data_IF_092298004063
#
_entry.id   IF_092298004063
#
_cell.length_a   1.000
_cell.length_b   1.000
_cell.length_c   1.000
_cell.angle_alpha   90.00
_cell.angle_beta   90.00
_cell.angle_gamma   90.00
#
_symmetry.space_group_name_H-M   'P 1'
#
loop_
_entity.id
_entity.type
_entity.pdbx_description
1 polymer ?
#
# COMPACT_ATOMS: atom_id res chain seq x y z
N UNK A 1 42.34 -58.45 -55.62
CA UNK A 1 42.06 -57.50 -56.17
C UNK A 1 40.76 -57.46 -56.11
N UNK A 2 39.57 -57.23 -55.35
CA UNK A 2 38.55 -56.77 -55.50
C UNK A 2 38.04 -56.03 -54.40
N UNK A 3 37.53 -54.43 -54.81
CA UNK A 3 37.60 -53.34 -53.45
C UNK A 3 35.65 -53.56 -53.47
N UNK A 4 35.20 -53.72 -52.16
CA UNK A 4 33.86 -53.98 -52.07
C UNK A 4 33.55 -51.89 -51.69
N UNK A 5 33.42 -51.67 -52.56
CA UNK A 5 32.43 -50.35 -52.57
C UNK A 5 31.15 -50.00 -51.44
N UNK A 6 31.52 -49.23 -50.44
CA UNK A 6 30.40 -48.93 -49.39
C UNK A 6 29.45 -47.75 -50.25
N UNK A 7 28.58 -47.99 -50.90
CA UNK A 7 27.73 -46.87 -50.75
C UNK A 7 27.33 -45.74 -49.79
N UNK A 8 27.85 -44.49 -50.54
CA UNK A 8 26.90 -43.05 -49.85
C UNK A 8 25.72 -43.08 -49.40
N UNK A 9 25.25 -43.41 -48.12
CA UNK A 9 23.97 -42.85 -47.87
C UNK A 9 23.89 -41.56 -47.55
N UNK A 10 23.22 -40.66 -48.15
CA UNK A 10 23.01 -39.20 -48.34
C UNK A 10 21.95 -39.62 -48.52
N UNK A 11 20.57 -38.99 -46.86
CA UNK A 11 19.69 -38.52 -46.90
C UNK A 11 19.89 -37.84 -45.57
N UNK A 12 20.61 -36.32 -45.90
CA UNK A 12 20.21 -35.30 -44.83
C UNK A 12 19.14 -34.48 -45.21
N UNK A 13 17.93 -35.05 -44.78
CA UNK A 13 16.46 -34.53 -44.63
C UNK A 13 16.97 -33.49 -43.59
N UNK A 14 16.84 -31.86 -43.89
CA UNK A 14 16.69 -30.72 -43.70
C UNK A 14 15.21 -30.72 -43.27
N UNK A 15 15.09 -31.12 -41.66
CA UNK A 15 13.66 -30.40 -41.41
C UNK A 15 13.91 -29.15 -41.37
N UNK A 16 13.37 -28.15 -42.04
CA UNK A 16 13.23 -26.35 -41.49
C UNK A 16 12.00 -26.42 -40.64
N UNK A 17 13.16 -25.67 -39.15
CA UNK A 17 12.58 -25.17 -38.09
C UNK A 17 11.78 -24.06 -38.34
N UNK A 18 10.23 -24.17 -37.84
CA UNK A 18 9.79 -23.08 -38.18
C UNK A 18 10.46 -21.85 -37.13
N UNK A 19 10.08 -20.65 -37.95
CA UNK A 19 10.67 -19.81 -36.58
C UNK A 19 9.45 -19.03 -36.39
N UNK A 20 8.69 -19.12 -35.31
CA UNK A 20 7.58 -18.54 -34.63
C UNK A 20 8.19 -17.22 -34.68
N UNK A 21 7.62 -16.12 -35.21
CA UNK A 21 8.08 -14.68 -35.04
C UNK A 21 7.19 -14.94 -33.66
N UNK A 22 7.71 -14.66 -32.60
CA UNK A 22 7.24 -14.41 -31.24
C UNK A 22 7.06 -12.73 -31.43
N UNK A 23 5.74 -12.60 -31.36
CA UNK A 23 5.46 -11.11 -31.51
C UNK A 23 5.16 -11.23 -30.21
N UNK A 24 5.76 -10.62 -29.54
CA UNK A 24 5.30 -9.87 -27.89
C UNK A 24 4.35 -9.29 -28.23
N UNK A 25 3.63 -9.40 -27.13
CA UNK A 25 2.42 -8.80 -26.98
C UNK A 25 2.69 -7.09 -26.64
N UNK A 26 1.98 -6.35 -27.17
CA UNK A 26 2.92 -4.74 -27.14
C UNK A 26 2.56 -4.57 -25.82
N UNK A 27 3.82 -4.41 -25.43
CA UNK A 27 4.38 -3.86 -24.03
C UNK A 27 3.82 -2.80 -23.45
N UNK A 28 2.53 -2.61 -22.60
CA UNK A 28 1.56 -1.87 -21.83
C UNK A 28 2.70 -0.82 -20.58
N UNK A 29 2.99 0.36 -21.76
CA UNK A 29 3.54 1.05 -21.23
C UNK A 29 2.88 2.11 -20.71
N UNK A 30 1.27 2.58 -20.39
CA UNK A 30 0.93 3.33 -19.58
C UNK A 30 1.36 2.38 -18.40
N UNK A 31 1.03 0.79 -18.15
CA UNK A 31 1.59 0.40 -16.55
C UNK A 31 2.55 0.31 -16.29
N UNK A 32 3.74 0.52 -17.22
CA UNK A 32 5.34 0.80 -16.51
C UNK A 32 5.11 2.04 -16.11
N UNK A 33 4.29 3.11 -16.57
CA UNK A 33 4.75 3.89 -15.92
C UNK A 33 4.25 4.81 -15.06
N UNK A 34 3.22 3.90 -14.61
CA UNK A 34 3.11 4.14 -12.95
C UNK A 34 3.41 3.77 -11.79
N UNK A 35 4.01 2.96 -12.33
CA UNK A 35 4.96 1.48 -11.70
C UNK A 35 6.83 2.03 -11.27
N UNK A 36 7.11 2.89 -12.19
CA UNK A 36 8.51 3.52 -13.43
C UNK A 36 9.35 3.83 -11.56
N UNK A 37 8.30 4.34 -10.67
CA UNK A 37 8.78 5.26 -9.86
C UNK A 37 8.91 4.77 -8.39
N UNK A 38 8.65 3.54 -8.40
CA UNK A 38 8.46 2.44 -7.22
C UNK A 38 9.26 1.60 -6.88
N UNK A 39 10.59 1.57 -7.90
CA UNK A 39 11.69 1.01 -7.89
C UNK A 39 12.67 2.03 -7.46
N UNK A 40 12.57 3.43 -7.30
CA UNK A 40 13.57 4.10 -7.18
C UNK A 40 12.62 4.86 -5.65
N UNK A 41 11.42 4.77 -5.39
CA UNK A 41 10.78 4.97 -4.31
C UNK A 41 11.40 4.27 -2.70
N UNK A 42 11.38 2.84 -3.29
CA UNK A 42 11.48 1.75 -2.31
C UNK A 42 13.06 1.18 -2.78
N UNK A 43 13.85 1.55 -3.86
CA UNK A 43 15.05 0.65 -4.50
C UNK A 43 15.63 -0.39 -4.38
N UNK A 44 14.49 -1.27 -4.57
CA UNK A 44 14.40 -2.81 -4.47
C UNK A 44 14.80 -3.17 -5.76
N UNK A 45 15.08 -2.43 -6.71
CA UNK A 45 15.50 -2.87 -8.45
C UNK A 45 16.83 -1.52 -8.72
N UNK A 46 16.97 -0.99 -7.46
CA UNK A 46 18.17 -0.15 -7.15
C UNK A 46 19.70 -0.83 -7.52
N UNK A 47 20.65 -0.19 -8.25
CA UNK A 47 21.85 -0.38 -8.90
C UNK A 47 22.50 -0.78 -7.20
N UNK A 48 22.44 0.40 -6.73
CA UNK A 48 22.95 0.42 -5.18
C UNK A 48 22.42 -0.24 -4.01
N UNK A 49 23.29 -1.17 -3.42
CA UNK A 49 23.35 -1.88 -2.43
C UNK A 49 22.47 -1.15 -0.94
N UNK A 50 23.10 -0.36 -0.21
CA UNK A 50 22.47 0.59 0.52
C UNK A 50 22.14 2.19 -0.21
N UNK A 51 21.16 2.62 0.43
CA UNK A 51 20.77 4.38 -0.54
C UNK A 51 21.13 5.44 0.26
N UNK A 52 20.96 6.32 0.25
CA UNK A 52 22.05 7.29 1.09
C UNK A 52 21.38 7.80 1.96
N UNK A 53 20.11 7.06 2.03
CA UNK A 53 19.31 7.35 3.52
C UNK A 53 19.28 6.34 4.80
N UNK A 54 20.23 5.69 4.65
CA UNK A 54 20.85 4.34 4.91
C UNK A 54 21.71 4.47 5.84
N UNK A 55 21.89 3.54 6.77
CA UNK A 55 23.17 3.26 7.43
C UNK A 55 24.03 2.43 6.55
N UNK A 56 25.33 2.63 6.60
CA UNK A 56 26.20 2.21 5.26
C UNK A 56 27.00 1.29 6.88
N UNK A 57 26.95 1.33 7.68
CA UNK A 57 27.97 0.97 8.79
C UNK A 57 26.88 -0.55 9.22
N UNK A 58 25.40 -0.38 9.09
CA UNK A 58 24.99 -1.59 10.09
C UNK A 58 25.09 -2.71 8.90
N UNK A 59 25.06 -2.08 7.23
CA UNK A 59 25.42 -2.97 6.18
C UNK A 59 26.68 -3.70 6.46
N UNK A 60 27.79 -2.74 6.31
CA UNK A 60 29.19 -3.48 6.56
C UNK A 60 28.95 -4.38 7.69
N UNK A 61 28.40 -4.09 8.98
CA UNK A 61 28.34 -4.93 10.11
C UNK A 61 27.62 -6.14 9.90
N UNK A 62 26.55 -6.39 9.14
CA UNK A 62 25.73 -7.24 8.33
C UNK A 62 26.70 -8.45 7.41
N UNK A 63 27.15 -7.31 6.39
CA UNK A 63 28.53 -8.06 5.54
C UNK A 63 29.38 -8.89 6.33
N UNK A 64 30.27 -8.24 7.03
CA UNK A 64 31.54 -8.99 8.19
C UNK A 64 31.02 -9.89 8.97
N UNK A 65 29.58 -10.01 9.16
CA UNK A 65 29.18 -11.50 10.30
C UNK A 65 28.72 -12.14 9.11
N UNK A 66 28.69 -12.13 8.13
CA UNK A 66 28.10 -13.35 7.29
C UNK A 66 29.34 -13.31 6.91
N UNK A 67 30.50 -13.31 6.31
CA UNK A 67 32.29 -13.09 6.57
C UNK A 67 32.59 -14.35 7.82
N UNK A 68 32.60 -13.64 8.44
CA UNK A 68 32.78 -14.73 9.82
C UNK A 68 32.55 -15.87 9.87
N UNK A 69 30.74 -15.73 9.93
CA UNK A 69 30.32 -16.78 9.48
C UNK A 69 30.04 -18.22 8.75
N UNK A 70 30.51 -17.87 7.30
CA UNK A 70 30.54 -18.77 6.34
C UNK A 70 32.16 -19.39 5.92
N UNK A 71 32.83 -18.06 6.16
CA UNK A 71 34.28 -18.06 6.12
C UNK A 71 35.45 -18.45 4.69
N UNK A 72 34.46 -17.67 3.36
CA UNK A 72 35.05 -18.14 2.06
C UNK A 72 36.28 -18.08 1.81
N UNK A 73 36.41 -19.30 1.17
CA UNK A 73 37.49 -19.74 0.98
C UNK A 73 38.81 -18.92 -0.72
N UNK A 74 37.64 -18.66 -0.88
CA UNK A 74 37.67 -17.97 -2.80
C UNK A 74 36.78 -16.82 -3.24
N UNK A 75 37.14 -16.46 -4.05
CA UNK A 75 36.85 -14.38 -4.48
C UNK A 75 35.53 -14.84 -5.05
N UNK A 76 35.44 -16.30 -5.49
CA UNK A 76 33.89 -16.46 -6.12
C UNK A 76 32.88 -16.79 -4.60
N UNK A 77 33.03 -17.20 -3.68
CA UNK A 77 32.17 -17.51 -2.34
C UNK A 77 32.38 -16.37 -1.95
N UNK A 78 33.06 -15.37 -1.96
CA UNK A 78 33.08 -13.97 -1.41
C UNK A 78 32.35 -13.14 -1.85
N UNK A 79 32.03 -13.25 -3.54
CA UNK A 79 31.47 -12.59 -3.98
C UNK A 79 29.92 -13.13 -3.84
N UNK A 80 29.62 -14.15 -3.98
CA UNK A 80 28.40 -14.49 -3.09
C UNK A 80 27.66 -14.23 -1.59
N UNK A 81 28.93 -14.17 -0.94
CA UNK A 81 28.03 -13.89 0.42
C UNK A 81 28.11 -12.19 0.24
N UNK A 82 28.66 -11.20 -0.74
CA UNK A 82 28.20 -10.19 -1.05
C UNK A 82 26.78 -10.03 -1.68
N UNK A 83 27.11 -11.21 -2.56
CA UNK A 83 25.42 -10.95 -3.23
C UNK A 83 24.47 -11.24 -1.91
N UNK A 84 24.98 -12.18 -1.10
CA UNK A 84 23.74 -12.30 -0.16
C UNK A 84 23.14 -11.46 0.77
N UNK A 85 24.14 -10.75 1.30
CA UNK A 85 24.59 -9.35 2.56
C UNK A 85 23.30 -8.08 1.32
N UNK A 86 23.22 -8.21 0.31
CA UNK A 86 22.87 -7.26 -0.92
C UNK A 86 21.32 -7.74 -0.51
N UNK A 87 21.55 -8.84 -0.97
CA UNK A 87 19.43 -9.60 -1.03
C UNK A 87 18.85 -9.26 0.22
N UNK A 88 19.70 -9.55 1.74
CA UNK A 88 19.25 -9.39 3.00
C UNK A 88 18.84 -8.02 3.29
N UNK A 89 19.57 -6.89 2.77
CA UNK A 89 19.51 -5.86 3.11
C UNK A 89 18.10 -5.47 2.06
N UNK A 90 18.08 -5.82 1.20
CA UNK A 90 16.91 -5.44 -0.55
C UNK A 90 15.66 -6.08 0.67
N UNK A 91 15.77 -7.41 1.01
CA UNK A 91 15.09 -7.78 2.05
C UNK A 91 13.91 -7.00 3.29
N UNK A 92 14.43 -6.60 3.62
CA UNK A 92 14.59 -5.61 5.18
C UNK A 92 13.97 -4.64 4.53
N UNK A 93 14.52 -3.94 2.93
CA UNK A 93 13.13 -2.67 2.98
C UNK A 93 12.35 -3.29 1.92
N UNK A 94 11.66 -4.42 1.41
CA UNK A 94 10.80 -4.98 1.55
C UNK A 94 9.74 -4.81 2.42
N UNK A 95 10.00 -5.46 3.55
CA UNK A 95 8.92 -5.36 4.88
C UNK A 95 8.84 -4.33 5.15
N UNK A 96 10.03 -2.89 5.62
CA UNK A 96 9.31 -1.70 5.73
C UNK A 96 8.52 -1.06 4.60
N UNK A 97 8.93 -1.11 3.64
CA UNK A 97 7.70 -0.71 2.73
C UNK A 97 6.57 -1.59 2.04
N UNK A 98 6.02 -2.51 2.84
CA UNK A 98 4.97 -3.39 3.05
C UNK A 98 4.37 -2.83 4.47
N UNK A 99 4.99 -2.51 5.38
CA UNK A 99 4.33 -2.07 6.59
C UNK A 99 3.73 -0.84 6.51
N UNK A 100 4.58 0.29 5.66
CA UNK A 100 4.50 1.70 5.32
C UNK A 100 2.92 1.14 4.43
N UNK A 101 3.08 0.85 3.55
CA UNK A 101 2.13 0.65 2.53
C UNK A 101 0.50 0.36 3.33
N UNK A 102 0.27 -0.69 4.14
CA UNK A 102 -0.29 -0.85 5.09
C UNK A 102 -1.11 -0.18 6.00
N UNK A 103 0.22 0.54 6.69
CA UNK A 103 -0.05 1.73 7.85
C UNK A 103 -0.48 3.04 6.91
N UNK A 104 -0.29 3.29 5.46
CA UNK A 104 -1.03 4.16 4.78
C UNK A 104 -2.32 3.52 4.36
N UNK A 105 -2.77 2.82 4.15
CA UNK A 105 -4.04 2.42 3.73
C UNK A 105 -5.02 2.34 4.85
N UNK A 106 -4.30 1.47 6.13
CA UNK A 106 -5.18 1.76 7.46
C UNK A 106 -5.67 3.40 8.03
N UNK A 107 -4.72 4.27 7.33
CA UNK A 107 -4.82 5.66 8.08
C UNK A 107 -5.74 6.26 6.62
N UNK A 108 -5.92 6.30 5.47
CA UNK A 108 -7.06 6.00 4.78
C UNK A 108 -8.34 5.97 4.65
N UNK A 109 -8.02 4.45 4.98
CA UNK A 109 -9.46 4.29 5.46
C UNK A 109 -10.53 4.61 6.89
N UNK A 110 -9.53 4.76 8.05
CA UNK A 110 -9.90 5.49 9.37
C UNK A 110 -10.59 7.01 9.01
N UNK A 111 -9.65 7.64 7.69
CA UNK A 111 -10.19 9.14 7.92
C UNK A 111 -11.38 9.26 6.49
N UNK A 112 -11.73 8.07 5.82
CA UNK A 112 -12.86 7.75 4.73
C UNK A 112 -13.79 6.68 5.10
N UNK A 113 -14.56 6.06 6.04
CA UNK A 113 -15.11 5.08 6.53
C UNK A 113 -16.07 4.75 5.48
N UNK A 114 -16.41 5.51 5.02
CA UNK A 114 -17.17 4.80 3.89
C UNK A 114 -17.39 4.26 2.51
N UNK A 115 -16.06 4.01 2.50
CA UNK A 115 -15.34 2.94 1.34
C UNK A 115 -15.03 1.68 2.66
N UNK A 116 -14.66 1.66 3.51
CA UNK A 116 -14.47 0.33 4.03
C UNK A 116 -15.58 -0.37 5.36
N UNK A 117 -16.07 0.59 5.67
CA UNK A 117 -17.44 0.15 6.45
C UNK A 117 -18.77 -0.55 5.81
N UNK A 118 -18.86 -0.54 4.45
CA UNK A 118 -20.09 -1.80 4.13
C UNK A 118 -19.30 -3.14 4.08
N UNK A 119 -18.12 -3.04 3.77
CA UNK A 119 -17.75 -4.46 3.76
C UNK A 119 -16.97 -4.91 5.12
N UNK A 120 -16.84 -4.51 6.06
CA UNK A 120 -16.26 -4.53 7.21
C UNK A 120 -17.35 -5.15 8.55
N UNK A 121 -18.08 -4.29 8.35
CA UNK A 121 -19.30 -3.97 8.87
C UNK A 121 -20.99 -3.89 8.39
N UNK A 122 -21.65 -4.89 7.57
CA UNK A 122 -21.91 -4.48 6.41
C UNK A 122 -23.84 -4.38 7.49
N UNK A 123 -24.23 -4.85 8.30
CA UNK A 123 -25.49 -4.90 9.22
C UNK A 123 -25.81 -3.71 10.42
N UNK A 124 -24.04 -3.12 10.25
CA UNK A 124 -24.09 -2.41 11.62
C UNK A 124 -24.91 -0.33 11.25
N UNK A 125 -25.89 -0.07 11.09
CA UNK A 125 -26.70 0.96 10.74
C UNK A 125 -25.68 2.29 11.39
N UNK A 126 -26.04 3.03 10.71
CA UNK A 126 -25.70 5.00 11.12
C UNK A 126 -23.91 4.66 10.96
N UNK A 127 -23.36 3.47 11.03
CA UNK A 127 -21.76 3.31 10.44
C UNK A 127 -21.38 3.40 8.94
N UNK A 128 -21.71 3.09 8.21
CA UNK A 128 -21.69 3.29 6.76
C UNK A 128 -22.13 4.93 6.33
N UNK A 129 -22.13 6.01 6.65
CA UNK A 129 -22.38 7.17 6.47
C UNK A 129 -21.36 7.67 6.44
N UNK A 130 -21.08 9.49 5.47
CA UNK A 130 -20.07 9.66 5.24
C UNK A 130 -19.96 10.39 6.33
N UNK A 131 -20.69 10.92 7.55
CA UNK A 131 -20.35 11.45 9.05
C UNK A 131 -19.79 10.84 9.81
N UNK A 132 -19.98 9.53 9.38
CA UNK A 132 -18.97 8.05 10.58
C UNK A 132 -17.64 9.08 11.00
N UNK A 133 -17.21 9.16 12.05
CA UNK A 133 -15.90 9.04 12.60
C UNK A 133 -15.33 8.11 12.99
N UNK A 134 -14.67 6.98 12.30
CA UNK A 134 -14.25 5.98 12.71
C UNK A 134 -13.39 6.01 13.93
N UNK A 135 -12.26 6.99 14.46
CA UNK A 135 -11.46 7.19 15.07
C UNK A 135 -12.29 7.78 16.68
N UNK A 136 -12.92 8.70 16.53
CA UNK A 136 -13.87 9.03 18.06
C UNK A 136 -14.95 7.54 18.18
N UNK A 137 -15.44 7.03 17.35
CA UNK A 137 -15.98 5.50 17.26
C UNK A 137 -14.94 4.15 18.43
N UNK A 138 -14.06 4.58 17.75
CA UNK A 138 -13.10 3.01 18.35
C UNK A 138 -12.41 3.75 19.47
N UNK A 139 -12.43 5.25 20.27
CA UNK A 139 -11.24 5.43 20.92
C UNK A 139 -12.54 5.77 22.42
N UNK A 140 -13.69 6.32 22.05
CA UNK A 140 -14.82 6.90 22.89
C UNK A 140 -14.73 6.11 23.69
N UNK A 141 -15.17 6.69 24.43
CA UNK A 141 -15.84 5.96 26.55
C UNK A 141 -17.00 6.18 26.53
N UNK A 142 -17.89 4.96 26.88
CA UNK A 142 -19.13 5.22 27.26
C UNK A 142 -19.60 6.74 27.64
N UNK A 143 -18.36 7.53 28.65
CA UNK A 143 -18.86 8.93 29.22
C UNK A 143 -19.06 9.65 28.23
N UNK A 144 -17.93 9.70 27.14
CA UNK A 144 -17.86 10.68 26.28
C UNK A 144 -19.32 10.44 25.61
N UNK A 145 -19.59 9.07 24.77
CA UNK A 145 -20.76 9.49 24.30
C UNK A 145 -22.27 10.09 25.03
N UNK A 146 -22.10 9.60 26.21
CA UNK A 146 -23.61 10.12 26.95
C UNK A 146 -23.31 11.65 27.08
N UNK A 147 -22.08 11.96 27.28
CA UNK A 147 -21.91 14.02 27.22
C UNK A 147 -22.32 14.14 25.85
N UNK A 148 -21.67 13.46 24.63
CA UNK A 148 -22.53 14.24 23.16
C UNK A 148 -23.80 13.79 23.28
N UNK A 149 -24.37 13.04 23.86
CA UNK A 149 -26.17 12.47 23.25
C UNK A 149 -26.75 13.89 23.95
N UNK A 150 -25.98 13.97 25.10
CA UNK A 150 -26.86 14.92 26.05
C UNK A 150 -26.70 16.55 25.50
N UNK A 151 -25.47 16.78 24.74
CA UNK A 151 -25.27 17.89 24.33
C UNK A 151 -25.89 18.11 22.59
N UNK A 152 -26.31 17.28 22.08
CA UNK A 152 -27.20 16.69 20.97
C UNK A 152 -27.99 16.80 21.28
N UNK A 153 -29.29 16.51 22.29
CA UNK A 153 -30.83 16.66 22.66
C UNK A 153 -30.68 18.55 23.37
N UNK A 154 -29.91 18.99 23.72
CA UNK A 154 -29.98 20.25 24.04
C UNK A 154 -29.77 21.21 22.66
N UNK A 155 -29.01 20.73 21.57
CA UNK A 155 -28.79 21.45 20.26
C UNK A 155 -30.02 21.23 19.67
N UNK A 156 -30.78 19.71 19.49
CA UNK A 156 -32.21 19.59 18.96
C UNK A 156 -33.04 20.63 19.53
N UNK A 157 -33.13 20.18 20.75
CA UNK A 157 -34.30 21.67 21.80
C UNK A 157 -34.66 22.85 21.23
N UNK A 158 -32.33 23.22 21.02
CA UNK A 158 -32.53 24.80 20.93
C UNK A 158 -33.07 24.88 19.10
N UNK A 159 -32.84 23.87 17.94
CA UNK A 159 -33.34 24.21 17.18
C UNK A 159 -34.96 24.35 16.80
N UNK A 160 -35.48 22.81 17.63
CA UNK A 160 -36.87 22.53 17.20
C UNK A 160 -37.76 24.33 18.20
N UNK A 161 -37.01 24.47 19.52
CA UNK A 161 -37.43 26.29 19.82
C UNK A 161 -37.60 27.32 18.78
N UNK A 162 -36.33 27.72 18.26
CA UNK A 162 -35.76 28.50 17.09
C UNK A 162 -36.88 28.26 15.53
N UNK A 163 -37.11 26.99 15.35
CA UNK A 163 -38.50 26.84 14.19
C UNK A 163 -39.30 27.13 14.68
N UNK A 164 -40.02 26.91 15.96
CA UNK A 164 -41.19 27.34 16.38
C UNK A 164 -41.27 28.78 16.61
N UNK A 165 -40.44 29.41 17.20
CA UNK A 165 -40.59 31.07 16.50
C UNK A 165 -40.39 31.60 15.35
N UNK A 166 -39.72 31.14 14.34
CA UNK A 166 -39.81 31.48 12.49
C UNK A 166 -41.23 31.10 12.25
N UNK A 167 -42.28 30.07 12.70
CA UNK A 167 -42.67 29.33 12.40
C UNK A 167 -44.49 30.62 12.67
N UNK A 168 -44.32 31.15 14.13
CA UNK A 168 -45.28 32.17 14.76
C UNK A 168 -45.39 33.43 13.52
N UNK A 169 -44.32 34.11 12.94
CA UNK A 169 -43.58 34.98 12.05
C UNK A 169 -43.62 36.05 13.06
N UNK A 170 -43.04 37.58 12.25
CA UNK A 170 -43.00 38.86 12.97
C UNK A 170 -42.32 39.07 12.56
N UNK A 171 -41.94 40.47 12.28
CA UNK A 171 -40.41 41.44 11.88
C UNK A 171 -39.65 41.21 12.62
N UNK A 172 -39.32 40.49 13.94
CA UNK A 172 -37.61 40.00 14.74
C UNK A 172 -37.87 38.68 14.57
N UNK A 173 -39.00 37.43 14.11
CA UNK A 173 -38.87 36.24 14.10
C UNK A 173 -37.49 35.99 13.50
N UNK A 174 -36.80 36.03 12.86
CA UNK A 174 -35.43 35.77 12.45
C UNK A 174 -34.24 35.54 13.99
N UNK A 175 -34.06 37.44 14.29
CA UNK A 175 -33.46 37.37 15.10
C UNK A 175 -33.69 36.61 16.26
N UNK A 176 -35.19 36.36 17.11
CA UNK A 176 -35.46 35.94 18.01
C UNK A 176 -34.99 34.12 18.29
N UNK A 177 -34.95 33.88 16.76
CA UNK A 177 -34.94 32.14 16.73
C UNK A 177 -33.36 32.57 16.82
N UNK A 178 -32.40 33.24 16.12
CA UNK A 178 -30.85 32.97 16.50
C UNK A 178 -30.71 33.03 17.76
N UNK A 179 -31.49 33.76 18.69
CA UNK A 179 -30.59 33.74 19.73
C UNK A 179 -30.99 32.78 20.52
N UNK A 180 -32.26 31.99 20.72
CA UNK A 180 -32.84 30.39 20.66
C UNK A 180 -31.70 29.50 20.39
N UNK A 181 -30.95 29.44 19.29
CA UNK A 181 -30.19 28.82 18.61
C UNK A 181 -28.77 28.79 19.14
N UNK A 182 -28.28 30.12 19.96
CA UNK A 182 -27.08 29.92 20.97
C UNK A 182 -27.63 29.79 22.30
N UNK A 183 -26.31 29.16 22.78
CA UNK A 183 -26.64 29.39 24.47
C UNK A 183 -26.30 30.49 24.77
#
# INVERSE_FOLDING_TARGET
>A
METIEGTAVNNSAVIPFQTITDTAPPTKTAAYEAVRFNAMKHGILSKLAVLAHEDHAEFDDLLAALIDEHRPAGITERHLIEELATIVWRKRRVLLAEGAKINAGLKSAVNNPASVMPSAAPFQYGLSGKSTDLRYLLDATPKEMGERQLDAERSLAAARRAGEVLRKGGVNAYQAARRALSP
#
